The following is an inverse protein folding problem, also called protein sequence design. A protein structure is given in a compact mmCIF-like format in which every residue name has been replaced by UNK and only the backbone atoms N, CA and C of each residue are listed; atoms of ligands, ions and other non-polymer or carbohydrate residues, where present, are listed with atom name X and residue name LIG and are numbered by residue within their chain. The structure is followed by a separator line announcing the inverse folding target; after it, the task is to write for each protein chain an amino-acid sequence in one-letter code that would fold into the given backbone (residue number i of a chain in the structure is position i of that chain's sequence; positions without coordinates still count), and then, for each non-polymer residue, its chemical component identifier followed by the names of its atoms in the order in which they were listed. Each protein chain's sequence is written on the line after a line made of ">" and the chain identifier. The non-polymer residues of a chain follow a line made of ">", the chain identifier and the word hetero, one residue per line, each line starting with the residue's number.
data_IF_583791087652
#
_entry.id   IF_583791087652
#
_cell.length_a   1.000
_cell.length_b   1.000
_cell.length_c   1.000
_cell.angle_alpha   90.00
_cell.angle_beta   90.00
_cell.angle_gamma   90.00
#
_symmetry.space_group_name_H-M   'P 1'
#
loop_
_entity.id
_entity.type
_entity.pdbx_description
1 polymer ?
#
# COMPACT_ATOMS: atom_id res chain seq x y z
N UNK A 1 0.18 -8.22 -26.34
CA UNK A 1 -0.10 -7.75 -25.48
C UNK A 1 -0.13 -6.66 -24.99
N UNK A 2 -1.56 -6.79 -24.27
CA UNK A 2 -2.08 -5.18 -24.18
C UNK A 2 -2.49 -5.20 -22.54
N UNK A 3 -2.02 -3.95 -21.80
CA UNK A 3 -3.11 -3.87 -20.43
C UNK A 3 -4.37 -3.24 -20.38
N UNK A 4 -5.28 -3.44 -20.19
CA UNK A 4 -6.78 -2.92 -19.32
C UNK A 4 -7.01 -2.71 -17.83
N UNK A 5 -7.63 -1.99 -18.33
CA UNK A 5 -8.75 -1.07 -17.29
C UNK A 5 -10.31 -0.85 -17.59
N UNK A 6 -11.24 -1.43 -16.80
CA UNK A 6 -12.76 -1.44 -17.07
C UNK A 6 -13.34 -1.17 -16.14
N UNK A 7 -14.41 -0.63 -16.30
CA UNK A 7 -15.70 -0.61 -15.69
C UNK A 7 -16.47 -1.31 -15.76
N UNK A 8 -16.65 -2.70 -14.71
CA UNK A 8 -17.12 -4.23 -14.84
C UNK A 8 -18.47 -4.11 -13.94
N UNK A 9 -19.37 -4.41 -14.49
CA UNK A 9 -20.37 -4.82 -13.57
C UNK A 9 -20.12 -6.72 -13.29
N UNK A 10 -19.75 -7.25 -12.18
CA UNK A 10 -19.33 -8.67 -11.38
C UNK A 10 -20.37 -8.85 -10.60
N UNK A 11 -19.89 -9.93 -10.54
CA UNK A 11 -21.07 -11.12 -9.53
C UNK A 11 -20.18 -12.28 -9.22
N UNK A 12 -19.80 -12.26 -7.94
CA UNK A 12 -18.86 -13.09 -7.22
C UNK A 12 -19.30 -13.68 -6.18
N UNK A 13 -18.98 -15.39 -5.92
CA UNK A 13 -18.87 -15.47 -4.52
C UNK A 13 -17.76 -15.17 -3.61
N UNK A 14 -16.65 -14.46 -3.73
CA UNK A 14 -15.62 -14.39 -3.41
C UNK A 14 -15.22 -12.95 -2.89
N UNK A 15 -14.34 -12.57 -2.29
CA UNK A 15 -13.98 -11.64 -1.83
C UNK A 15 -12.92 -10.84 -2.28
N UNK A 16 -12.93 -10.99 -3.35
CA UNK A 16 -11.56 -11.03 -4.11
C UNK A 16 -11.12 -9.66 -4.68
N UNK A 17 -12.32 -8.95 -4.80
CA UNK A 17 -11.84 -7.73 -5.92
C UNK A 17 -12.81 -6.26 -4.68
N UNK A 18 -11.36 -5.45 -4.73
CA UNK A 18 -11.39 -4.52 -4.02
C UNK A 18 -12.09 -2.87 -4.75
N UNK A 19 -13.04 -2.94 -3.55
CA UNK A 19 -13.51 -1.61 -3.97
C UNK A 19 -13.66 -0.44 -2.34
N UNK A 20 -13.12 0.50 -3.37
CA UNK A 20 -13.26 2.22 -2.18
C UNK A 20 -14.28 2.53 -1.53
N UNK A 21 -15.10 2.85 -0.48
CA UNK A 21 -16.04 3.47 -0.35
C UNK A 21 -15.88 4.31 0.76
N UNK A 22 -16.37 4.49 2.01
CA UNK A 22 -15.42 4.91 3.33
C UNK A 22 -14.31 4.25 3.89
N UNK A 23 -14.20 3.38 3.77
CA UNK A 23 -13.03 1.92 3.55
C UNK A 23 -13.02 1.28 2.35
N UNK A 24 -11.76 0.65 2.39
CA UNK A 24 -11.50 -0.38 1.25
C UNK A 24 -12.48 -1.38 1.28
N UNK A 25 -12.97 -2.31 1.29
CA UNK A 25 -13.78 -3.22 1.67
C UNK A 25 -13.78 -4.79 0.20
N UNK A 26 -14.18 -5.65 0.34
CA UNK A 26 -14.33 -6.85 -0.24
C UNK A 26 -15.22 -7.51 -1.06
N UNK A 27 -16.60 -6.64 -1.32
CA UNK A 27 -17.95 -6.95 -1.38
C UNK A 27 -17.90 -8.30 -1.89
N UNK A 28 -18.89 -9.51 -1.50
CA UNK A 28 -19.42 -10.46 -2.61
C UNK A 28 -20.72 -10.14 -3.07
N UNK A 29 -21.14 -11.46 -4.30
CA UNK A 29 -22.43 -10.48 -5.23
C UNK A 29 -22.27 -9.70 -6.23
N UNK A 30 -23.05 -8.88 -6.21
CA UNK A 30 -23.33 -8.26 -7.30
C UNK A 30 -22.68 -6.65 -7.64
N UNK A 31 -21.93 -6.13 -8.21
CA UNK A 31 -21.33 -4.75 -7.83
C UNK A 31 -20.54 -4.03 -9.24
N UNK A 32 -20.84 -2.80 -9.16
CA UNK A 32 -20.16 -2.28 -10.33
C UNK A 32 -18.46 -1.76 -9.40
N UNK A 33 -17.35 -2.13 -10.23
CA UNK A 33 -16.03 -2.30 -10.02
C UNK A 33 -15.08 -1.65 -11.44
N UNK A 34 -14.08 -1.36 -10.67
CA UNK A 34 -12.85 -0.86 -11.83
C UNK A 34 -11.87 -1.81 -11.74
N UNK A 35 -11.45 -2.65 -12.99
CA UNK A 35 -10.52 -3.55 -12.57
C UNK A 35 -9.48 -3.45 -13.66
N UNK A 36 -8.37 -3.69 -13.06
CA UNK A 36 -7.04 -3.64 -14.55
C UNK A 36 -7.04 -4.71 -14.60
N UNK A 37 -5.81 -5.71 -15.50
CA UNK A 37 -5.75 -6.34 -16.53
C UNK A 37 -5.40 -8.28 -15.55
N UNK A 38 -4.57 -7.58 -13.81
CA UNK A 38 -4.65 -9.15 -13.10
C UNK A 38 -5.87 -9.13 -12.64
N UNK A 39 -6.64 -8.43 -12.35
CA UNK A 39 -8.48 -8.79 -11.70
C UNK A 39 -9.17 -8.93 -12.60
N UNK A 40 -9.35 -8.48 -13.98
CA UNK A 40 -10.37 -8.97 -14.86
C UNK A 40 -9.72 -10.07 -15.58
N UNK A 41 -8.23 -10.72 -15.83
CA UNK A 41 -7.79 -11.88 -15.83
C UNK A 41 -8.65 -13.03 -14.62
N UNK A 42 -8.44 -13.28 -13.67
CA UNK A 42 -9.03 -13.89 -12.48
C UNK A 42 -10.62 -13.62 -12.67
N UNK A 43 -11.22 -12.52 -13.29
CA UNK A 43 -12.70 -12.56 -13.20
C UNK A 43 -13.27 -13.32 -14.62
N UNK A 44 -12.65 -13.43 -15.86
CA UNK A 44 -12.78 -13.96 -16.73
C UNK A 44 -12.39 -15.42 -16.28
N UNK A 45 -11.47 -15.76 -15.91
CA UNK A 45 -11.42 -17.36 -15.17
C UNK A 45 -12.31 -17.78 -14.60
N UNK A 46 -13.00 -17.08 -14.03
CA UNK A 46 -13.78 -17.59 -12.77
C UNK A 46 -15.19 -16.83 -13.07
N UNK A 47 -15.48 -16.69 -14.37
CA UNK A 47 -16.81 -16.54 -14.84
C UNK A 47 -17.69 -15.35 -14.08
N UNK A 48 -16.76 -14.23 -13.45
CA UNK A 48 -17.24 -13.12 -12.87
C UNK A 48 -17.47 -12.33 -13.11
N UNK A 49 -17.76 -11.88 -14.83
CA UNK A 49 -17.73 -10.75 -15.44
C UNK A 49 -19.21 -11.09 -15.60
N UNK A 50 -19.88 -10.07 -15.86
CA UNK A 50 -21.29 -10.01 -16.28
C UNK A 50 -21.58 -9.25 -17.28
N UNK A 51 -21.04 -7.67 -17.08
CA UNK A 51 -21.33 -6.59 -18.14
C UNK A 51 -20.20 -5.79 -18.02
N UNK A 52 -19.35 -5.30 -19.37
CA UNK A 52 -18.08 -4.10 -19.47
C UNK A 52 -19.29 -2.96 -19.94
N UNK A 53 -18.60 -1.80 -19.29
CA UNK A 53 -19.33 -0.66 -19.80
C UNK A 53 -18.68 0.36 -20.41
N UNK A 54 -17.01 0.15 -19.76
CA UNK A 54 -16.11 1.13 -20.78
C UNK A 54 -15.09 0.52 -20.74
N UNK A 55 -13.43 0.53 -21.17
CA UNK A 55 -12.38 -0.05 -20.62
C UNK A 55 -11.54 1.03 -21.53
N UNK A 56 -10.19 0.95 -21.05
CA UNK A 56 -9.43 1.78 -21.39
C UNK A 56 -7.59 0.58 -22.20
N UNK A 57 -7.45 1.11 -23.38
CA UNK A 57 -6.19 -0.19 -23.51
C UNK A 57 -4.73 0.40 -23.96
N UNK A 58 -3.88 0.01 -23.32
CA UNK A 58 -2.65 0.08 -22.89
C UNK A 58 -1.39 -0.61 -24.10
N UNK A 59 -0.36 -0.31 -24.61
CA UNK A 59 0.25 -0.68 -24.76
C UNK A 59 1.45 -1.50 -23.87
N UNK A 60 1.26 -2.51 -23.65
CA UNK A 60 2.73 -3.11 -22.52
C UNK A 60 3.90 -2.77 -23.15
N UNK A 61 4.49 -2.72 -21.75
CA UNK A 61 6.61 -2.16 -22.27
C UNK A 61 6.68 -2.96 -20.87
N UNK A 62 8.34 -3.72 -20.72
CA UNK A 62 8.94 -3.51 -19.91
C UNK A 62 9.76 -2.41 -19.21
N UNK A 63 8.89 -1.95 -18.71
CA UNK A 63 8.87 -0.46 -17.69
C UNK A 63 10.20 -0.06 -16.67
N UNK A 64 10.30 -1.69 -15.73
CA UNK A 64 11.05 -1.57 -14.73
C UNK A 64 11.82 -2.74 -14.14
N UNK A 65 12.36 -4.12 -15.06
CA UNK A 65 13.38 -4.93 -14.94
C UNK A 65 14.53 -4.50 -15.08
N UNK A 66 15.33 -3.49 -15.31
CA UNK A 66 16.33 -3.10 -15.54
C UNK A 66 16.66 -2.01 -13.74
N UNK A 67 15.52 -1.70 -13.44
CA UNK A 67 15.13 -0.93 -12.50
C UNK A 67 15.16 -1.62 -11.58
N UNK A 68 14.46 -2.60 -11.16
CA UNK A 68 14.33 -3.70 -10.32
C UNK A 68 15.91 -4.31 -10.05
N UNK A 69 15.75 -5.43 -11.06
CA UNK A 69 17.40 -5.73 -11.18
C UNK A 69 18.90 -4.89 -10.41
N UNK A 70 18.28 -3.91 -10.79
CA UNK A 70 19.56 -2.74 -10.46
C UNK A 70 19.88 -2.69 -8.76
N UNK A 71 18.22 -2.27 -8.28
CA UNK A 71 18.05 -1.78 -7.41
C UNK A 71 18.79 -3.21 -5.78
N UNK A 72 17.67 -4.06 -6.48
CA UNK A 72 17.83 -5.54 -5.96
C UNK A 72 19.20 -5.67 -5.74
N UNK A 73 19.70 -5.99 -7.04
CA UNK A 73 21.61 -6.42 -6.84
C UNK A 73 22.72 -5.20 -5.73
N UNK A 74 22.42 -4.18 -5.44
CA UNK A 74 22.59 -3.24 -4.75
C UNK A 74 22.21 -3.24 -3.62
N UNK A 75 21.37 -3.60 -3.20
CA UNK A 75 20.75 -4.20 -1.99
C UNK A 75 21.40 -5.05 -0.91
N UNK A 76 21.42 -6.32 -1.73
CA UNK A 76 22.03 -6.97 -1.35
C UNK A 76 23.79 -7.01 -1.31
N UNK A 77 24.42 -6.52 -2.04
CA UNK A 77 25.55 -5.96 -1.94
C UNK A 77 25.71 -5.54 -0.84
N UNK A 78 25.44 -3.91 -0.36
CA UNK A 78 25.41 -3.45 0.68
C UNK A 78 25.07 -4.48 1.93
N UNK A 79 23.79 -5.28 1.96
CA UNK A 79 23.59 -6.26 3.20
C UNK A 79 24.75 -7.22 3.40
N UNK A 80 25.59 -7.74 2.30
CA UNK A 80 26.65 -8.47 2.38
C UNK A 80 27.88 -7.80 2.82
N UNK A 81 27.95 -6.72 2.46
CA UNK A 81 29.27 -5.36 3.28
C UNK A 81 28.58 -4.93 4.39
N UNK A 82 28.01 -5.60 5.07
CA UNK A 82 27.02 -4.76 6.59
C UNK A 82 27.00 -3.15 6.50
N UNK A 83 26.13 -2.36 5.41
CA UNK A 83 26.33 -0.98 5.63
C UNK A 83 24.47 -0.71 5.50
N UNK A 84 24.09 -0.71 7.19
CA UNK A 84 22.33 -1.00 6.61
C UNK A 84 21.90 0.70 6.11
N UNK A 85 22.40 1.33 6.24
CA UNK A 85 21.99 2.42 5.51
C UNK A 85 21.36 2.70 4.08
N UNK A 86 22.33 1.80 3.25
CA UNK A 86 22.27 1.87 1.97
C UNK A 86 21.18 0.70 1.41
N UNK A 87 21.44 -0.01 2.38
CA UNK A 87 20.17 -1.47 2.49
C UNK A 87 18.97 -0.91 2.12
N UNK A 88 19.04 0.11 4.00
CA UNK A 88 17.36 0.63 3.74
C UNK A 88 17.05 1.91 2.54
N UNK A 89 17.91 2.52 1.78
CA UNK A 89 17.78 3.11 0.63
C UNK A 89 17.43 2.55 -0.28
N UNK A 90 17.75 1.26 -0.74
CA UNK A 90 18.02 0.73 -1.80
C UNK A 90 16.28 0.04 -1.84
N UNK A 91 16.62 -0.26 -0.59
CA UNK A 91 14.73 -1.09 -0.17
C UNK A 91 13.93 -0.07 -0.71
N UNK A 92 13.68 1.87 -0.20
CA UNK A 92 13.01 2.50 -0.43
C UNK A 92 12.46 2.70 -1.44
N UNK A 93 13.65 2.94 -2.39
CA UNK A 93 13.77 3.16 -3.94
C UNK A 93 13.06 1.80 -4.48
N UNK A 94 12.89 0.65 -3.97
CA UNK A 94 12.30 -0.46 -4.62
C UNK A 94 10.99 -0.09 -4.61
N UNK A 95 10.40 0.12 -3.51
CA UNK A 95 8.82 -0.09 -2.47
C UNK A 95 8.25 1.40 -2.81
N UNK A 96 9.44 2.91 -2.97
CA UNK A 96 8.28 3.84 -3.62
C UNK A 96 8.42 4.47 -4.91
N UNK A 97 8.60 3.57 -6.04
CA UNK A 97 8.52 3.63 -7.59
C UNK A 97 6.94 4.20 -7.40
N UNK A 98 6.30 2.85 -7.55
CA UNK A 98 5.16 2.48 -7.83
C UNK A 98 4.09 3.88 -7.32
N UNK A 99 4.37 4.54 -6.21
CA UNK A 99 3.49 5.33 -5.47
C UNK A 99 3.88 6.99 -6.06
N UNK A 100 4.98 7.13 -7.01
CA UNK A 100 5.43 8.30 -7.53
C UNK A 100 4.64 8.55 -8.97
N UNK A 101 4.06 7.01 -9.22
CA UNK A 101 2.92 7.27 -10.65
C UNK A 101 1.81 7.60 -10.19
N UNK A 102 1.36 7.42 -8.57
CA UNK A 102 -0.18 7.96 -7.99
C UNK A 102 0.20 9.01 -7.47
N UNK A 103 1.26 9.76 -7.21
CA UNK A 103 1.03 10.71 -6.49
C UNK A 103 0.68 11.99 -7.22
N UNK A 104 -0.06 12.96 -6.14
CA UNK A 104 -0.93 14.06 -6.57
C UNK A 104 0.16 15.49 -6.32
N UNK A 105 0.40 16.35 -7.08
CA UNK A 105 0.88 17.32 -7.49
C UNK A 105 0.33 18.28 -5.95
N UNK A 106 1.14 19.12 -5.65
CA UNK A 106 0.54 20.15 -4.15
C UNK A 106 0.02 21.48 -5.41
N UNK A 107 -0.91 21.82 -5.01
CA UNK A 107 -1.11 23.68 -5.68
C UNK A 107 -1.11 24.12 -4.76
N UNK A 108 -0.10 25.22 -4.74
CA UNK A 108 0.33 26.55 -3.64
C UNK A 108 0.39 27.47 -4.55
N UNK A 109 -0.62 28.64 -3.70
CA UNK A 109 -0.93 29.92 -3.83
C UNK A 109 -0.14 30.66 -2.64
N UNK A 110 0.91 31.83 -3.50
CA UNK A 110 1.44 32.90 -3.08
C UNK A 110 0.47 33.48 -2.06
N UNK A 111 0.78 33.91 -1.07
CA UNK A 111 -0.27 34.39 0.05
C UNK A 111 0.46 35.81 0.68
N UNK A 112 1.97 35.90 0.47
CA UNK A 112 2.74 36.66 0.56
C UNK A 112 4.14 36.59 0.54
N UNK A 113 4.50 37.80 0.80
CA UNK A 113 6.30 37.55 1.13
C UNK A 113 6.90 37.78 2.68
N UNK A 114 7.53 37.02 3.02
CA UNK A 114 8.29 37.12 4.42
C UNK A 114 9.71 37.17 4.31
N UNK A 115 10.28 37.62 3.65
CA UNK A 115 12.08 38.08 3.80
C UNK A 115 12.25 37.45 5.20
N UNK A 116 13.38 36.91 5.39
CA UNK A 116 14.09 36.18 6.59
C UNK A 116 13.33 35.70 7.31
N UNK A 117 12.48 34.94 6.66
CA UNK A 117 11.74 33.57 7.60
C UNK A 117 12.34 32.52 7.54
N UNK A 118 12.85 31.37 7.85
CA UNK A 118 13.36 29.99 7.46
C UNK A 118 12.53 29.07 6.64
N UNK A 119 12.70 28.53 5.57
CA UNK A 119 12.30 27.42 5.33
C UNK A 119 11.78 26.47 5.57
N UNK A 120 10.30 26.33 6.08
CA UNK A 120 9.85 25.38 7.17
C UNK A 120 8.14 25.30 6.33
N UNK A 121 7.75 23.97 7.00
CA UNK A 121 5.81 24.17 6.35
C UNK A 121 5.25 24.15 8.07
N UNK A 122 3.71 24.85 8.23
CA UNK A 122 3.37 24.99 9.46
C UNK A 122 1.95 23.89 8.72
N UNK A 123 1.64 23.23 10.28
CA UNK A 123 -0.03 22.89 10.00
C UNK A 123 -0.86 23.53 10.96
N UNK A 124 -1.89 24.49 10.38
CA UNK A 124 -3.29 25.43 10.55
C UNK A 124 -3.86 24.90 11.26
N UNK A 125 -4.43 24.75 12.10
CA UNK A 125 -5.53 24.14 12.96
C UNK A 125 -6.31 25.67 13.65
N UNK A 126 -7.76 25.51 12.82
CA UNK A 126 -8.80 26.68 13.05
C UNK A 126 -9.43 25.94 13.85
N UNK A 127 -9.86 26.65 15.15
CA UNK A 127 -10.99 26.13 15.96
C UNK A 127 -12.22 26.34 15.47
N UNK A 128 -13.04 25.20 15.55
CA UNK A 128 -14.46 24.76 15.15
C UNK A 128 -14.35 24.26 13.52
N UNK A 129 -13.39 23.98 12.83
CA UNK A 129 -13.23 24.02 11.36
C UNK A 129 -12.45 22.37 11.53
N UNK A 130 -13.44 21.34 10.82
CA UNK A 130 -13.35 20.25 10.97
C UNK A 130 -11.91 20.45 9.16
N UNK A 131 -10.84 20.32 9.46
CA UNK A 131 -9.38 20.55 8.52
C UNK A 131 -8.10 21.05 9.05
N UNK A 132 -6.90 20.72 8.19
CA UNK A 132 -5.88 21.32 8.71
C UNK A 132 -5.16 22.62 7.45
N UNK A 133 -5.26 23.33 7.63
CA UNK A 133 -4.26 24.30 6.51
C UNK A 133 -2.75 24.16 6.23
N UNK A 134 -2.19 24.14 5.79
CA UNK A 134 -1.03 23.95 5.58
C UNK A 134 -0.52 25.13 4.40
N UNK A 135 0.44 25.71 5.49
CA UNK A 135 1.48 26.69 4.83
C UNK A 135 3.33 26.32 4.54
N UNK A 136 3.59 26.95 3.66
CA UNK A 136 5.12 26.82 3.47
C UNK A 136 5.55 28.37 3.37
N UNK A 137 7.01 28.55 3.91
CA UNK A 137 8.24 29.61 3.53
C UNK A 137 8.71 28.78 3.42
N UNK A 138 9.03 29.55 1.88
CA UNK A 138 9.90 28.88 1.05
C UNK A 138 10.52 30.17 0.35
N UNK A 139 12.29 30.45 0.55
CA UNK A 139 13.04 31.51 -0.23
C UNK A 139 12.50 32.68 0.02
N UNK A 140 12.09 33.25 0.94
CA UNK A 140 11.24 34.42 1.53
C UNK A 140 10.16 34.43 1.46
N UNK A 141 9.40 33.83 0.61
CA UNK A 141 7.93 34.11 0.13
C UNK A 141 7.04 33.12 0.96
N UNK A 142 5.57 32.59 1.11
CA UNK A 142 4.80 32.35 2.13
C UNK A 142 3.62 31.88 0.61
N UNK A 143 3.65 30.64 1.10
CA UNK A 143 2.70 30.08 0.15
C UNK A 143 1.26 29.06 0.92
N UNK A 144 0.27 29.13 0.60
CA UNK A 144 -0.95 28.26 1.17
C UNK A 144 -1.50 27.14 -0.10
N UNK A 145 -1.75 25.84 0.65
CA UNK A 145 -1.79 24.95 0.14
C UNK A 145 -3.12 24.82 -0.18
N UNK A 146 -3.99 25.06 -1.84
CA UNK A 146 -5.18 25.62 -2.08
C UNK A 146 -5.82 23.91 -2.59
N UNK A 147 -4.90 22.83 -3.12
CA UNK A 147 -5.79 21.63 -3.91
C UNK A 147 -4.45 20.79 -3.93
N UNK A 148 -4.69 20.04 -5.10
CA UNK A 148 -4.21 19.17 -5.27
C UNK A 148 -4.85 18.65 -6.77
N UNK A 149 -3.18 18.52 -8.19
CA UNK A 149 -3.91 17.91 -9.39
C UNK A 149 -3.23 16.70 -9.65
N UNK A 150 -3.00 16.66 -11.01
CA UNK A 150 -2.49 15.89 -11.80
C UNK A 150 -0.97 16.21 -11.64
N UNK A 151 0.13 14.76 -11.46
CA UNK A 151 1.61 15.58 -11.56
C UNK A 151 1.72 15.66 -13.00
N UNK A 152 2.82 16.08 -13.75
CA UNK A 152 3.05 15.86 -14.78
C UNK A 152 3.94 14.57 -15.12
N UNK A 153 4.51 14.25 -14.41
CA UNK A 153 4.98 12.65 -14.60
C UNK A 153 4.03 11.49 -13.88
N UNK A 154 2.75 11.72 -13.43
CA UNK A 154 1.67 10.39 -13.07
C UNK A 154 1.58 9.85 -14.19
N UNK A 155 0.96 8.47 -13.85
CA UNK A 155 0.62 7.66 -14.25
C UNK A 155 -0.68 6.77 -13.83
N UNK A 156 -1.36 7.05 -13.15
CA UNK A 156 -2.13 6.27 -11.71
C UNK A 156 -2.57 4.81 -12.47
N UNK A 157 -2.71 4.74 -13.34
CA UNK A 157 -2.78 3.28 -14.36
C UNK A 157 -1.29 2.41 -14.24
N UNK A 158 -0.28 2.92 -14.03
CA UNK A 158 0.56 1.98 -13.19
C UNK A 158 0.60 1.62 -12.12
N UNK A 159 0.08 2.70 -11.03
CA UNK A 159 0.19 2.22 -9.65
C UNK A 159 -1.23 1.23 -9.11
N UNK A 160 -1.95 1.57 -10.41
CA UNK A 160 -3.36 0.52 -10.36
C UNK A 160 -2.48 -0.64 -10.61
N UNK A 161 -2.37 -1.45 -11.35
CA UNK A 161 -1.53 -2.26 -11.89
C UNK A 161 -0.50 -2.84 -10.81
N UNK A 162 0.28 -2.50 -10.17
CA UNK A 162 0.90 -2.88 -9.05
C UNK A 162 0.70 -2.97 -8.28
N UNK A 163 -0.20 -2.65 -7.27
CA UNK A 163 -1.03 -2.84 -6.68
C UNK A 163 -2.36 -3.83 -6.74
N UNK A 164 -2.39 -3.97 -7.69
CA UNK A 164 -3.69 -4.91 -8.55
C UNK A 164 -2.69 -6.49 -8.24
N UNK A 165 -1.25 -6.36 -8.62
CA UNK A 165 -0.54 -7.76 -8.68
C UNK A 165 -0.24 -8.21 -7.31
N UNK A 166 0.00 -7.33 -6.38
CA UNK A 166 0.43 -7.48 -5.29
C UNK A 166 -1.13 -7.94 -4.43
N UNK A 167 -2.19 -7.62 -5.02
CA UNK A 167 -3.26 -7.84 -3.99
C UNK A 167 -4.08 -9.26 -4.48
N UNK A 168 -3.57 -9.45 -5.80
CA UNK A 168 -4.37 -10.98 -6.50
C UNK A 168 -3.52 -12.09 -5.64
N UNK A 169 -2.12 -12.11 -5.85
CA UNK A 169 -0.61 -12.59 -5.25
C UNK A 169 -0.71 -12.92 -4.02
N UNK A 170 -1.57 -12.00 -3.32
CA UNK A 170 -1.95 -11.95 -1.87
C UNK A 170 -3.01 -12.84 -1.40
N UNK A 171 -4.07 -12.87 -2.51
CA UNK A 171 -5.11 -13.29 -2.46
C UNK A 171 -4.81 -15.03 -3.33
N UNK A 172 -3.88 -15.38 -3.66
CA UNK A 172 -3.93 -16.54 -4.04
C UNK A 172 -3.05 -17.20 -3.53
N UNK A 173 -2.29 -16.24 -2.09
CA UNK A 173 -1.56 -17.36 -0.90
C UNK A 173 -2.54 -17.48 0.11
N UNK A 174 -3.59 -16.75 -0.06
CA UNK A 174 -4.77 -17.05 0.95
C UNK A 174 -5.99 -18.12 0.63
N UNK A 175 -6.02 -18.28 -0.37
CA UNK A 175 -6.51 -19.27 -1.15
C UNK A 175 -5.65 -20.49 -1.40
N UNK A 176 -4.42 -20.42 -1.08
CA UNK A 176 -3.10 -21.92 -0.94
C UNK A 176 -3.04 -22.47 0.39
N UNK A 177 -3.21 -21.07 1.37
CA UNK A 177 -3.65 -21.00 2.90
C UNK A 177 -5.09 -21.83 3.17
N UNK A 178 -5.82 -21.93 2.18
CA UNK A 178 -7.05 -22.11 2.57
C UNK A 178 -8.22 -21.65 3.75
N UNK A 179 -9.20 -21.41 3.25
CA UNK A 179 -10.21 -21.13 4.68
C UNK A 179 -9.95 -21.33 5.93
N UNK A 180 -10.12 -20.33 6.66
CA UNK A 180 -10.03 -21.20 8.23
C UNK A 180 -8.30 -21.41 8.43
N UNK A 181 -7.25 -21.00 7.49
CA UNK A 181 -6.51 -21.21 8.17
C UNK A 181 -5.64 -19.88 7.89
N UNK A 182 -5.95 -19.02 7.70
CA UNK A 182 -5.49 -17.59 7.76
C UNK A 182 -6.14 -16.56 8.85
N UNK A 183 -5.61 -15.94 9.89
CA UNK A 183 -6.22 -15.06 10.65
C UNK A 183 -6.51 -13.11 10.35
N UNK A 184 -5.27 -13.05 9.61
CA UNK A 184 -5.50 -11.50 9.39
C UNK A 184 -4.45 -11.51 7.92
N UNK A 185 -4.35 -10.25 7.26
CA UNK A 185 -3.86 -9.83 6.24
C UNK A 185 -3.85 -8.29 6.45
N UNK A 186 -2.41 -8.06 6.03
CA UNK A 186 -2.06 -6.22 5.42
C UNK A 186 -0.95 -6.53 4.82
N UNK A 187 -1.35 -5.88 3.35
CA UNK A 187 -0.57 -5.31 2.41
C UNK A 187 -0.08 -6.73 1.75
N UNK A 188 0.99 -6.97 2.33
CA UNK A 188 2.13 -7.98 1.98
C UNK A 188 2.12 -8.87 3.02
N UNK A 189 1.31 -9.42 4.06
CA UNK A 189 1.61 -9.79 5.11
C UNK A 189 0.27 -10.66 5.31
N UNK A 190 0.71 -11.74 5.75
CA UNK A 190 -0.65 -12.82 6.21
C UNK A 190 0.04 -13.69 7.73
N UNK A 191 -0.85 -13.45 8.15
CA UNK A 191 -1.07 -14.35 10.02
C UNK A 191 -1.79 -15.72 9.36
N UNK A 192 -1.26 -16.91 9.43
CA UNK A 192 -1.56 -17.95 9.64
C UNK A 192 -1.81 -19.00 11.04
N UNK A 193 -2.46 -20.34 10.90
CA UNK A 193 -1.83 -21.24 11.83
C UNK A 193 -1.06 -22.21 11.22
N UNK A 194 -0.48 -23.67 11.88
CA UNK A 194 -0.02 -24.51 11.03
C UNK A 194 0.70 -24.79 9.88
N UNK A 195 -1.32 -25.58 9.59
CA UNK A 195 -1.49 -26.26 8.74
C UNK A 195 -1.67 -25.13 7.47
N UNK A 196 -2.03 -24.00 7.68
CA UNK A 196 -1.53 -22.55 6.22
C UNK A 196 -0.31 -22.53 6.25
N UNK A 197 0.87 -22.47 7.49
CA UNK A 197 2.05 -22.30 7.38
C UNK A 197 2.16 -23.94 5.88
N UNK A 198 1.98 -24.97 6.63
CA UNK A 198 2.13 -25.96 6.01
C UNK A 198 2.38 -26.45 4.19
N UNK A 199 1.17 -25.66 3.92
CA UNK A 199 0.41 -25.43 2.44
C UNK A 199 1.45 -24.20 1.93
N UNK A 200 1.59 -23.69 2.48
CA UNK A 200 3.07 -22.09 1.96
C UNK A 200 4.04 -22.76 2.20
N UNK A 201 4.20 -23.99 2.09
CA UNK A 201 6.19 -23.91 2.51
C UNK A 201 6.91 -23.99 1.04
N UNK A 202 6.30 -24.02 0.04
CA UNK A 202 6.72 -24.26 -1.31
C UNK A 202 7.07 -22.38 -1.95
N UNK A 203 6.11 -21.69 -1.41
CA UNK A 203 6.36 -20.47 -1.08
C UNK A 203 7.64 -19.85 -0.11
N UNK A 204 7.71 -20.07 0.41
CA UNK A 204 8.85 -19.84 1.77
C UNK A 204 10.42 -19.41 1.31
N UNK A 205 10.49 -18.32 0.67
CA UNK A 205 12.18 -18.12 0.45
C UNK A 205 12.40 -16.82 0.75
N UNK A 206 13.82 -16.98 1.84
CA UNK A 206 14.11 -15.24 2.32
C UNK A 206 14.87 -14.53 1.29
N UNK A 207 15.57 -14.92 0.17
CA UNK A 207 16.45 -14.49 -1.08
C UNK A 207 15.11 -14.23 -2.46
N UNK A 208 14.35 -14.55 -2.63
CA UNK A 208 13.95 -15.03 -3.81
C UNK A 208 12.94 -13.82 -3.87
N UNK A 209 13.02 -12.60 -5.11
CA UNK A 209 11.62 -11.93 -4.90
C UNK A 209 10.22 -12.06 -5.14
N UNK A 210 9.65 -11.95 -3.89
CA UNK A 210 8.36 -12.26 -4.33
C UNK A 210 7.78 -13.89 -3.50
N UNK A 211 9.31 -13.88 -2.62
CA UNK A 211 9.51 -14.89 -1.77
C UNK A 211 8.44 -14.73 -0.03
N UNK A 212 8.47 -15.51 0.63
CA UNK A 212 7.50 -15.50 1.83
C UNK A 212 8.57 -15.79 2.56
N UNK A 213 8.60 -14.57 3.78
CA UNK A 213 9.63 -14.60 4.84
C UNK A 213 8.97 -15.26 6.04
N UNK A 214 9.66 -15.86 6.70
CA UNK A 214 8.93 -15.68 8.11
C UNK A 214 9.06 -14.91 8.84
N UNK A 215 7.88 -13.66 9.86
CA UNK A 215 8.74 -12.47 10.32
C UNK A 215 8.00 -12.90 11.98
N UNK A 216 7.53 -14.09 12.25
CA UNK A 216 7.50 -14.15 13.61
C UNK A 216 6.75 -15.25 13.78
N UNK A 217 6.63 -16.46 14.98
CA UNK A 217 6.28 -17.44 15.49
C UNK A 217 5.15 -17.36 16.50
N UNK A 218 4.08 -17.59 16.87
CA UNK A 218 4.10 -16.69 18.20
C UNK A 218 2.62 -17.65 18.70
N UNK A 219 2.04 -18.15 19.87
CA UNK A 219 1.62 -19.17 20.45
C UNK A 219 -0.09 -18.38 20.83
N UNK A 220 0.09 -17.22 21.27
CA UNK A 220 -1.14 -16.28 21.36
C UNK A 220 -1.20 -14.78 20.25
N UNK A 221 -2.34 -15.08 19.60
CA UNK A 221 -2.41 -13.92 18.77
C UNK A 221 -3.89 -13.20 19.31
N UNK A 222 -4.22 -12.12 19.48
CA UNK A 222 -5.18 -11.11 19.81
C UNK A 222 -5.57 -9.84 18.45
N UNK A 223 -6.50 -10.00 18.22
CA UNK A 223 -6.76 -9.56 16.83
C UNK A 223 -8.19 -8.36 17.52
N UNK A 224 -8.18 -7.16 17.48
CA UNK A 224 -8.76 -5.92 17.88
C UNK A 224 -9.69 -5.90 16.79
N UNK A 225 -9.09 -5.34 15.42
CA UNK A 225 -9.88 -4.66 14.40
C UNK A 225 -8.41 -4.77 13.08
N UNK A 226 -8.56 -4.06 12.42
CA UNK A 226 -7.41 -3.26 11.51
C UNK A 226 -6.08 -2.45 12.31
N UNK A 227 -4.95 -2.94 11.39
CA UNK A 227 -3.47 -2.60 12.37
C UNK A 227 -3.98 -2.17 13.85
N UNK A 228 -4.90 -3.12 14.22
CA UNK A 228 -4.56 -3.42 15.75
C UNK A 228 -4.84 -4.68 15.80
N UNK A 229 -3.67 -5.00 16.91
CA UNK A 229 -3.70 -6.70 16.91
C UNK A 229 -2.23 -6.98 17.63
N UNK A 230 -2.14 -7.77 18.98
CA UNK A 230 -1.53 -8.01 19.84
C UNK A 230 -1.01 -9.72 19.59
N UNK A 231 0.70 -9.70 19.39
CA UNK A 231 0.60 -11.12 19.46
C UNK A 231 1.94 -11.22 20.99
N UNK A 232 2.42 -12.13 21.44
CA UNK A 232 3.28 -12.53 22.72
C UNK A 232 4.62 -11.04 22.59
N UNK A 233 5.06 -10.70 21.32
CA UNK A 233 6.27 -10.55 21.14
C UNK A 233 5.84 -8.75 21.04
N UNK A 234 4.85 -8.36 20.10
CA UNK A 234 4.48 -6.51 19.84
C UNK A 234 2.94 -6.53 19.88
N UNK A 235 2.93 -5.30 20.14
CA UNK A 235 1.93 -4.77 19.80
C UNK A 235 1.66 -3.61 18.64
N UNK A 236 0.70 -3.82 18.07
CA UNK A 236 0.52 -3.09 16.51
C UNK A 236 -1.31 -2.31 17.09
N UNK A 237 -1.18 -0.89 16.92
CA UNK A 237 -2.56 -0.20 17.14
C UNK A 237 -2.18 0.87 16.24
N UNK A 238 -3.15 0.92 15.11
CA UNK A 238 -3.45 2.36 14.14
C UNK A 238 -2.81 3.41 14.78
N UNK A 239 -2.46 4.25 14.36
CA UNK A 239 -1.80 5.82 15.22
C UNK A 239 -0.66 5.61 15.79
N UNK A 240 -0.48 4.80 16.72
CA UNK A 240 0.84 4.57 17.55
C UNK A 240 2.04 3.93 17.32
N UNK A 241 2.89 4.71 17.37
CA UNK A 241 4.42 4.73 17.40
C UNK A 241 4.64 3.14 17.73
N UNK A 242 6.01 2.64 17.57
CA UNK A 242 6.36 1.46 18.22
C UNK A 242 7.30 1.96 19.62
N UNK A 243 7.50 2.98 19.49
CA UNK A 243 8.25 3.70 20.89
C UNK A 243 7.12 4.55 21.51
N UNK A 244 5.72 4.44 21.80
CA UNK A 244 4.56 5.05 22.18
C UNK A 244 4.64 4.63 23.52
N UNK A 245 4.58 5.58 24.22
CA UNK A 245 4.66 5.23 25.59
C UNK A 245 3.21 4.98 26.50
N UNK A 246 2.41 4.17 26.86
CA UNK A 246 1.09 4.61 27.40
C UNK A 246 1.01 4.82 28.60
N UNK A 247 0.64 5.92 28.89
CA UNK A 247 0.33 6.72 30.06
C UNK A 247 -0.93 6.23 30.98
N UNK A 248 -1.82 5.65 30.57
CA UNK A 248 -2.96 5.07 30.83
C UNK A 248 -4.03 4.33 29.68
N UNK A 249 -4.36 3.35 30.48
CA UNK A 249 -5.38 2.92 29.77
C UNK A 249 -6.11 3.46 28.09
N UNK A 250 -5.16 3.25 27.19
CA UNK A 250 -5.93 3.20 25.85
C UNK A 250 -5.38 4.52 25.37
N UNK A 251 -4.72 5.43 26.13
CA UNK A 251 -3.76 6.82 26.77
C UNK A 251 -2.27 6.64 26.30
N UNK A 252 -1.92 7.72 25.22
CA UNK A 252 -0.55 6.82 24.43
C UNK A 252 0.09 8.39 23.93
N UNK A 253 1.55 8.64 25.03
CA UNK A 253 2.15 9.56 24.53
C UNK A 253 3.52 9.14 23.33
N UNK A 254 3.44 10.17 22.57
CA UNK A 254 4.53 9.62 20.76
C UNK A 254 5.02 11.37 20.97
N UNK A 255 6.44 11.00 20.26
CA UNK A 255 7.11 12.36 19.99
C UNK A 255 6.04 12.80 18.59
N UNK A 256 6.25 13.69 18.06
CA UNK A 256 5.73 14.45 16.85
C UNK A 256 6.20 13.63 15.39
#
# INVERSE_FOLDING_TARGET
>A
DCSLIAETLIDTDEPVYAVRRERTIFPIGRFWVTLTTPELKYAFEHNHVVTINRAVVYKQADLFSSYVERFYKLRQEFKSAGVAEYEELCKKMLNSLYGKFGQKADVWKKIGECPNEPDRVELLFKSGVCGVKQIRYLLGEIFELVGYEECYNSFPAIAAHVTAYGRMYLYELMKIAGEGNYFYCDTDSLIVNEAGLCKLQNRIDNVLLGGLKITETTNHLTIRGLKDYSTTTKTVIKGIRRNAVELSEGVYEQDL
#
